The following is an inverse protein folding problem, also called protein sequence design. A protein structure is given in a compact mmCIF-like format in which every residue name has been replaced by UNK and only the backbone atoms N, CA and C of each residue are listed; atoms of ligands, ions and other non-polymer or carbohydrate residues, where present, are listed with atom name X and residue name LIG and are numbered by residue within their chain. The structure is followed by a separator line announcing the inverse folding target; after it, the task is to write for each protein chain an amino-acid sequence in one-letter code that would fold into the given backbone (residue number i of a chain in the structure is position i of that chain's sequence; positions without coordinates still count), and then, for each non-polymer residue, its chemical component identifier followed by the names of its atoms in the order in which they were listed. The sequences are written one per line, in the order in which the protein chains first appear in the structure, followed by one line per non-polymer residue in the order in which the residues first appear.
data_IF_142000481221
#
_entry.id   IF_142000481221
#
_cell.length_a   1.000
_cell.length_b   1.000
_cell.length_c   1.000
_cell.angle_alpha   90.00
_cell.angle_beta   90.00
_cell.angle_gamma   90.00
#
_symmetry.space_group_name_H-M   'P 1'
#
loop_
_entity.id
_entity.type
_entity.pdbx_description
1 polymer ?
#
# COMPACT_ATOMS: atom_id res chain seq x y z
N UNK A 1 -40.67 -8.26 24.00
CA UNK A 1 -40.18 -7.62 23.45
C UNK A 1 -38.82 -7.43 22.83
N UNK A 2 -38.43 -7.13 21.95
CA UNK A 2 -37.27 -7.81 21.02
C UNK A 2 -35.71 -7.50 21.43
N UNK A 3 -34.62 -8.36 22.09
CA UNK A 3 -33.21 -7.89 22.26
C UNK A 3 -33.06 -7.62 21.18
N UNK A 4 -31.81 -5.90 20.98
CA UNK A 4 -31.63 -5.60 20.04
C UNK A 4 -29.87 -5.93 19.99
N UNK A 5 -29.40 -7.47 19.05
CA UNK A 5 -28.48 -7.28 19.15
C UNK A 5 -27.71 -7.48 17.64
N UNK A 6 -27.40 -6.47 17.00
CA UNK A 6 -26.30 -6.23 15.82
C UNK A 6 -25.91 -4.82 15.31
N UNK A 7 -24.70 -4.79 15.85
CA UNK A 7 -23.72 -4.14 15.08
C UNK A 7 -22.20 -4.85 14.61
N UNK A 8 -22.38 -5.40 14.44
CA UNK A 8 -21.30 -6.49 13.79
C UNK A 8 -20.53 -5.59 12.74
N UNK A 9 -19.64 -4.53 12.65
CA UNK A 9 -19.28 -4.12 11.89
C UNK A 9 -18.30 -4.99 10.88
N UNK A 10 -19.32 -5.30 9.61
CA UNK A 10 -18.98 -5.97 8.66
C UNK A 10 -18.25 -5.05 7.82
N UNK A 11 -16.72 -4.55 8.36
CA UNK A 11 -15.22 -4.70 7.03
C UNK A 11 -15.56 -5.66 6.46
N UNK A 12 -16.53 -5.57 4.96
CA UNK A 12 -16.59 -6.39 4.03
C UNK A 12 -15.14 -6.13 3.39
N UNK A 13 -14.12 -7.44 3.33
CA UNK A 13 -13.39 -7.51 3.16
C UNK A 13 -12.99 -6.87 1.27
N UNK A 14 -12.40 -5.27 1.53
CA UNK A 14 -12.77 -4.91 0.10
C UNK A 14 -11.10 -5.64 -0.68
N UNK A 15 -11.78 -5.84 -2.06
CA UNK A 15 -11.76 -6.40 -3.13
C UNK A 15 -9.83 -5.53 -3.33
N UNK A 16 -8.90 -5.44 -4.45
CA UNK A 16 -7.66 -5.17 -5.08
C UNK A 16 -8.49 -3.79 -5.49
N UNK A 17 -9.20 -4.05 -6.19
CA UNK A 17 -9.95 -2.67 -7.51
C UNK A 17 -10.78 -2.03 -6.53
N UNK A 18 -11.18 -2.29 -5.31
CA UNK A 18 -12.13 -1.22 -4.32
C UNK A 18 -11.07 -0.63 -3.89
N UNK A 19 -10.30 -1.17 -3.36
CA UNK A 19 -9.26 -0.52 -2.81
C UNK A 19 -8.21 0.66 -3.79
N UNK A 20 -7.84 -0.03 -4.76
CA UNK A 20 -7.65 1.19 -6.18
C UNK A 20 -8.75 2.13 -6.12
N UNK A 21 -9.81 1.83 -6.18
CA UNK A 21 -10.95 3.21 -6.50
C UNK A 21 -10.82 4.12 -5.26
N UNK A 22 -10.75 3.58 -4.62
CA UNK A 22 -10.88 4.26 -2.89
C UNK A 22 -9.20 5.25 -2.82
N UNK A 23 -7.93 4.70 -3.32
CA UNK A 23 -7.00 5.16 -3.35
C UNK A 23 -7.09 6.37 -4.53
N UNK A 24 -7.87 5.97 -5.58
CA UNK A 24 -8.02 6.82 -6.99
C UNK A 24 -8.36 8.12 -6.20
N UNK A 25 -9.99 8.00 -5.68
CA UNK A 25 -10.62 9.32 -5.02
C UNK A 25 -9.92 9.62 -4.03
N UNK A 26 -8.81 9.33 -3.20
CA UNK A 26 -8.11 10.13 -2.17
C UNK A 26 -7.13 10.95 -2.27
N UNK A 27 -6.81 10.65 -3.47
CA UNK A 27 -5.77 11.35 -4.19
C UNK A 27 -5.61 13.20 -5.09
N UNK A 28 -6.84 13.25 -5.45
CA UNK A 28 -7.19 14.64 -5.64
C UNK A 28 -7.36 15.18 -4.33
N UNK A 29 -8.32 14.53 -3.88
CA UNK A 29 -8.46 15.38 -2.28
C UNK A 29 -7.30 15.66 -1.70
N UNK A 30 -6.06 14.08 -1.43
CA UNK A 30 -4.91 14.67 -1.01
C UNK A 30 -4.19 15.98 -1.35
N UNK A 31 -4.11 15.86 -2.54
CA UNK A 31 -3.29 16.68 -3.49
C UNK A 31 -4.28 18.39 -3.17
N UNK A 32 -5.35 18.68 -3.10
CA UNK A 32 -6.05 19.88 -2.63
C UNK A 32 -5.43 19.94 -1.36
N UNK A 33 -6.14 19.12 -0.38
CA UNK A 33 -5.65 19.81 0.46
C UNK A 33 -4.42 20.24 1.54
N UNK A 34 -3.10 18.96 0.80
CA UNK A 34 -1.65 19.92 0.42
C UNK A 34 -1.67 21.32 0.49
N UNK A 35 -1.90 21.50 -1.37
CA UNK A 35 -1.94 22.55 -1.45
C UNK A 35 -2.38 23.77 -1.02
N UNK A 36 -3.84 23.67 0.18
CA UNK A 36 -4.22 24.78 0.80
C UNK A 36 -3.45 25.13 1.67
N UNK A 37 -2.54 24.26 2.29
CA UNK A 37 -1.08 24.53 3.42
C UNK A 37 -0.03 25.64 3.04
N UNK A 38 0.00 26.79 3.89
CA UNK A 38 0.26 27.94 3.65
C UNK A 38 2.00 27.81 4.54
N UNK A 39 1.99 26.58 6.13
CA UNK A 39 2.55 26.40 6.87
C UNK A 39 3.82 25.45 6.29
N UNK A 40 5.23 25.39 6.85
CA UNK A 40 5.97 24.44 6.16
C UNK A 40 6.19 24.07 4.79
N UNK A 41 6.45 25.58 4.15
CA UNK A 41 6.17 25.27 2.11
C UNK A 41 6.97 24.26 1.90
N UNK A 42 8.75 24.15 2.09
CA UNK A 42 9.42 23.21 1.88
C UNK A 42 9.30 21.71 1.86
N UNK A 43 8.45 21.70 3.10
CA UNK A 43 8.31 20.12 3.39
C UNK A 43 7.07 19.45 2.27
N UNK A 44 5.67 20.53 2.52
CA UNK A 44 4.74 20.14 1.48
C UNK A 44 5.07 20.41 -0.21
N UNK A 45 6.02 20.90 -0.12
CA UNK A 45 6.33 20.83 -1.63
C UNK A 45 6.91 19.54 -2.12
N UNK A 46 7.52 19.01 -1.13
CA UNK A 46 8.03 17.95 -1.40
C UNK A 46 6.90 16.72 -1.49
N UNK A 47 5.96 16.65 -0.36
CA UNK A 47 4.80 15.68 -0.29
C UNK A 47 3.70 16.24 -1.41
N UNK A 48 3.71 17.15 -1.74
CA UNK A 48 3.03 17.38 -3.45
C UNK A 48 3.70 16.63 -4.38
N UNK A 49 4.98 16.88 -4.61
CA UNK A 49 5.87 16.32 -5.47
C UNK A 49 5.77 14.51 -5.99
N UNK A 50 5.58 14.22 -4.28
CA UNK A 50 5.51 12.51 -3.89
C UNK A 50 4.23 12.24 -4.34
N UNK A 51 3.08 12.82 -4.26
CA UNK A 51 1.30 12.61 -4.37
C UNK A 51 1.26 12.79 -5.93
N UNK A 52 1.91 13.53 -6.68
CA UNK A 52 1.55 14.05 -7.76
C UNK A 52 2.09 12.56 -8.79
N UNK A 53 3.72 11.61 -8.11
CA UNK A 53 3.35 10.31 -8.57
C UNK A 53 2.90 9.10 -8.16
N UNK A 54 1.47 9.26 -7.78
CA UNK A 54 0.90 8.39 -6.49
C UNK A 54 -0.06 7.49 -7.87
N UNK A 55 -0.58 8.86 -8.77
CA UNK A 55 -1.59 8.31 -10.13
C UNK A 55 -0.79 7.11 -10.86
N UNK A 56 0.32 7.54 -10.94
CA UNK A 56 0.96 6.95 -12.09
C UNK A 56 1.50 5.39 -11.96
N UNK A 57 1.80 5.63 -10.77
CA UNK A 57 1.99 3.86 -10.00
C UNK A 57 0.73 2.79 -9.73
N UNK A 58 -0.50 4.00 -9.41
CA UNK A 58 -1.30 3.08 -9.13
C UNK A 58 -1.94 2.85 -10.52
N UNK A 59 -1.70 3.21 -11.78
CA UNK A 59 -1.68 2.88 -12.89
C UNK A 59 -0.99 1.66 -13.48
N UNK A 60 -0.10 2.16 -13.44
CA UNK A 60 1.47 0.91 -13.61
C UNK A 60 0.63 -0.64 -12.87
N UNK A 61 0.27 -0.61 -12.03
CA UNK A 61 -0.31 -1.64 -10.26
C UNK A 61 -1.18 -1.81 -11.39
N UNK A 62 -2.10 -1.74 -11.50
CA UNK A 62 -3.88 -1.87 -12.02
C UNK A 62 -3.28 -2.34 -13.16
N UNK A 63 -2.51 -2.36 -13.99
CA UNK A 63 -2.30 -2.93 -15.25
C UNK A 63 -1.56 -4.33 -15.85
N UNK A 64 -1.32 -4.49 -14.25
CA UNK A 64 -0.41 -5.66 -14.33
C UNK A 64 -1.21 -7.16 -14.28
N UNK A 65 -1.45 -7.94 -15.23
CA UNK A 65 -2.18 -9.18 -15.12
C UNK A 65 -2.93 -10.03 -14.11
N UNK A 66 -1.96 -9.40 -13.03
CA UNK A 66 -2.04 -10.79 -11.41
C UNK A 66 -2.43 -9.64 -10.58
N UNK A 67 -2.74 -8.49 -10.66
CA UNK A 67 -3.19 -7.54 -9.42
C UNK A 67 -4.40 -7.80 -8.92
N UNK A 68 -5.21 -8.61 -9.36
CA UNK A 68 -6.39 -9.00 -8.38
C UNK A 68 -6.47 -10.21 -7.66
N UNK A 69 -5.03 -10.92 -8.21
CA UNK A 69 -4.71 -12.49 -7.80
C UNK A 69 -3.80 -12.34 -6.02
N UNK A 70 -2.97 -11.42 -6.03
CA UNK A 70 -2.27 -10.69 -5.57
C UNK A 70 -2.60 -10.36 -4.00
N UNK A 71 -2.37 -10.90 -2.99
CA UNK A 71 -2.55 -10.13 -1.91
C UNK A 71 -1.87 -9.07 -0.95
N UNK A 72 -0.28 -9.12 -1.44
CA UNK A 72 0.22 -8.10 -1.34
C UNK A 72 -0.27 -6.44 -2.13
N UNK A 73 -0.54 -6.84 -3.44
CA UNK A 73 -0.89 -5.75 -3.95
C UNK A 73 -2.60 -4.67 -3.28
N UNK A 74 -3.42 -5.74 -2.98
CA UNK A 74 -4.39 -5.30 -1.87
C UNK A 74 -3.48 -4.60 -0.39
N UNK A 75 -2.78 -5.28 -0.20
CA UNK A 75 -2.25 -4.90 1.34
C UNK A 75 -0.89 -3.19 0.95
N UNK A 76 -0.51 -3.18 -0.42
CA UNK A 76 0.22 -2.04 -1.05
C UNK A 76 -0.83 -1.21 -1.03
N UNK A 77 -2.36 -1.22 -1.57
CA UNK A 77 -3.64 -0.23 -1.88
C UNK A 77 -3.96 0.55 -0.77
N UNK A 78 -3.74 -0.79 0.45
CA UNK A 78 -4.38 -0.42 1.68
C UNK A 78 -3.11 0.60 2.87
N UNK A 79 -2.08 0.45 2.34
CA UNK A 79 -0.84 1.38 3.02
C UNK A 79 -0.87 2.23 2.40
N UNK A 80 -1.37 2.67 0.93
CA UNK A 80 -1.25 3.95 0.17
C UNK A 80 -2.46 4.94 0.89
N UNK A 81 -3.78 4.34 0.92
CA UNK A 81 -4.72 4.64 1.02
C UNK A 81 -4.85 5.38 2.37
N UNK A 82 -4.22 4.65 3.30
CA UNK A 82 -3.79 5.29 4.84
C UNK A 82 -2.86 6.31 4.64
N UNK A 83 -2.04 6.24 4.27
CA UNK A 83 -0.92 7.48 3.79
C UNK A 83 -1.56 8.75 2.81
N UNK A 84 -2.49 8.74 2.18
CA UNK A 84 -3.44 9.71 1.46
C UNK A 84 -3.67 10.14 2.73
N UNK A 85 -4.99 9.42 3.82
CA UNK A 85 -5.59 9.95 4.34
C UNK A 85 -4.47 10.57 5.50
N UNK A 86 -3.60 9.60 5.96
CA UNK A 86 -2.75 11.01 6.92
C UNK A 86 -2.47 12.13 6.24
N UNK A 87 -1.86 12.30 5.24
CA UNK A 87 -1.60 13.70 4.37
C UNK A 87 -3.04 14.08 4.28
N UNK A 88 -4.19 14.54 4.25
CA UNK A 88 -5.38 15.47 4.66
C UNK A 88 -5.58 15.60 5.90
N UNK A 89 -5.10 14.60 6.69
CA UNK A 89 -5.79 15.20 8.38
C UNK A 89 -4.49 16.29 8.86
N UNK A 90 -3.20 15.76 8.33
CA UNK A 90 -2.27 16.28 8.23
C UNK A 90 -2.08 17.94 7.73
N UNK A 91 -2.47 17.73 6.34
CA UNK A 91 -2.58 19.35 6.12
C UNK A 91 -4.43 20.02 6.66
N UNK A 92 -5.28 19.60 7.37
CA UNK A 92 -6.20 20.22 8.04
C UNK A 92 -5.61 20.85 9.31
N UNK A 93 -4.87 19.82 10.35
CA UNK A 93 -3.96 20.92 11.34
C UNK A 93 -3.84 21.86 11.00
N UNK A 94 -2.59 21.90 9.70
CA UNK A 94 -1.98 23.04 9.38
C UNK A 94 -2.36 23.85 9.06
N UNK A 95 -3.05 24.07 8.02
CA UNK A 95 -4.47 24.88 7.85
C UNK A 95 -5.27 25.40 9.12
N UNK A 96 -5.59 24.86 9.82
CA UNK A 96 -6.11 25.10 11.37
C UNK A 96 -5.15 25.91 12.34
N UNK A 97 -4.15 25.53 12.11
CA UNK A 97 -2.74 25.55 13.05
C UNK A 97 -3.06 25.09 14.50
N UNK A 98 -3.68 24.00 14.52
CA UNK A 98 -4.34 23.37 15.22
C UNK A 98 -2.70 22.23 15.82
N UNK A 99 -2.08 22.39 15.49
CA UNK A 99 -1.07 21.15 16.00
C UNK A 99 -0.15 21.50 17.56
N UNK A 100 0.10 20.76 18.30
CA UNK A 100 0.66 20.90 19.95
C UNK A 100 2.87 21.50 19.65
N UNK A 101 2.83 21.26 18.59
CA UNK A 101 4.49 21.93 18.34
C UNK A 101 4.80 22.29 17.11
N UNK A 102 5.16 22.92 16.61
CA UNK A 102 6.22 23.12 15.63
C UNK A 102 7.05 22.45 14.74
N UNK A 103 7.81 21.88 16.22
CA UNK A 103 9.27 20.79 15.70
C UNK A 103 7.92 19.08 16.06
N UNK A 104 7.40 19.05 16.88
CA UNK A 104 6.54 17.87 16.20
C UNK A 104 5.86 17.49 14.84
N UNK A 105 5.03 18.65 14.68
CA UNK A 105 4.86 18.54 13.09
C UNK A 105 5.30 18.64 12.02
N UNK A 106 6.72 19.05 12.44
CA UNK A 106 7.54 19.03 11.31
C UNK A 106 8.18 17.29 11.20
N UNK A 107 8.18 16.91 12.25
CA UNK A 107 8.67 15.22 12.53
C UNK A 107 7.14 14.26 11.80
N UNK A 108 6.19 14.66 12.37
CA UNK A 108 5.01 14.23 11.80
C UNK A 108 5.27 14.50 10.09
N UNK A 109 5.69 15.70 9.44
CA UNK A 109 5.74 15.95 8.02
C UNK A 109 6.66 15.42 7.15
N UNK A 110 7.95 14.93 8.16
CA UNK A 110 9.22 13.93 7.36
C UNK A 110 9.01 12.82 7.64
N UNK A 111 8.31 12.16 8.63
CA UNK A 111 7.86 10.75 8.65
C UNK A 111 6.49 10.48 7.46
N UNK A 112 5.81 11.46 7.31
CA UNK A 112 4.88 11.30 6.21
C UNK A 112 5.47 11.58 4.83
N UNK A 113 6.45 11.95 4.78
CA UNK A 113 7.27 12.33 3.60
C UNK A 113 7.92 10.43 3.23
N UNK A 114 8.62 10.06 4.22
CA UNK A 114 8.86 8.52 4.17
C UNK A 114 8.28 7.58 4.30
N UNK A 115 6.96 7.54 4.69
CA UNK A 115 5.71 6.76 3.85
C UNK A 115 5.54 7.20 2.67
N UNK A 116 5.36 8.21 2.19
CA UNK A 116 5.31 8.25 0.87
C UNK A 116 5.94 7.74 -0.27
N UNK A 117 7.53 7.88 0.47
CA UNK A 117 8.69 7.37 -0.47
C UNK A 117 8.38 6.02 -0.32
N UNK A 118 8.05 5.03 0.50
CA UNK A 118 7.99 3.58 1.17
C UNK A 118 7.04 3.40 -0.20
N UNK A 119 6.25 3.91 -0.36
CA UNK A 119 4.90 3.64 -0.82
C UNK A 119 5.09 3.45 -2.42
N UNK A 120 5.71 4.60 -2.93
CA UNK A 120 6.11 4.53 -4.18
C UNK A 120 7.07 3.73 -4.19
N UNK A 121 8.23 3.08 -3.84
CA UNK A 121 9.35 2.06 -3.72
C UNK A 121 8.24 0.68 -4.15
N UNK A 122 7.49 0.76 -3.03
CA UNK A 122 7.13 -0.39 -3.32
C UNK A 122 5.92 -1.08 -3.87
N UNK A 123 5.20 0.07 -4.30
CA UNK A 123 4.33 0.03 -5.62
C UNK A 123 5.23 -0.25 -7.06
N UNK A 124 6.41 0.14 -7.09
CA UNK A 124 7.68 -0.19 -8.03
C UNK A 124 7.90 -1.22 -7.62
N UNK A 125 8.30 -2.00 -6.98
CA UNK A 125 9.23 -3.44 -6.54
C UNK A 125 7.98 -4.06 -6.99
N UNK A 126 6.65 -4.20 -6.40
CA UNK A 126 5.49 -5.00 -6.91
C UNK A 126 5.47 -5.46 -8.43
N UNK A 127 5.93 -4.53 -9.06
CA UNK A 127 5.90 -4.11 -10.84
C UNK A 127 6.99 -5.77 -10.92
N UNK A 128 8.18 -4.80 -10.45
CA UNK A 128 9.50 -5.64 -11.22
C UNK A 128 9.52 -6.65 -10.62
N UNK A 129 9.36 -7.27 -9.29
CA UNK A 129 9.58 -8.46 -8.59
C UNK A 129 9.11 -9.27 -9.69
N UNK A 130 8.07 -9.46 -10.28
CA UNK A 130 7.71 -10.94 -11.37
C UNK A 130 6.73 -11.84 -9.95
N UNK A 131 6.69 -10.94 -9.02
CA UNK A 131 5.83 -11.53 -7.91
C UNK A 131 3.94 -11.43 -8.54
N UNK A 132 4.01 -10.64 -9.39
CA UNK A 132 2.43 -10.81 -10.12
C UNK A 132 2.96 -11.57 -11.12
N UNK A 133 3.99 -12.26 -11.88
CA UNK A 133 4.31 -12.59 -12.75
C UNK A 133 4.30 -14.09 -12.99
N UNK A 134 4.35 -15.07 -12.18
CA UNK A 134 4.52 -16.35 -12.02
C UNK A 134 3.10 -17.41 -11.61
N UNK A 135 2.72 -16.51 -10.40
CA UNK A 135 1.13 -17.22 -9.71
C UNK A 135 0.14 -17.66 -10.58
N UNK A 136 0.51 -17.48 -12.09
CA UNK A 136 -0.61 -17.74 -13.36
C UNK A 136 -0.27 -18.51 -14.90
N UNK A 137 1.28 -19.02 -14.24
CA UNK A 137 1.45 -19.83 -15.22
C UNK A 137 1.23 -21.08 -15.09
N UNK A 138 -0.01 -21.62 -15.46
CA UNK A 138 -0.06 -22.87 -15.76
C UNK A 138 1.08 -23.58 -16.92
N UNK A 139 2.19 -24.08 -16.80
CA UNK A 139 3.56 -24.20 -17.07
C UNK A 139 2.73 -25.59 -18.55
N UNK A 140 1.65 -25.05 -19.26
CA UNK A 140 1.36 -26.08 -20.53
C UNK A 140 2.61 -26.18 -21.38
N UNK A 141 3.90 -26.76 -20.81
CA UNK A 141 4.38 -27.09 -21.97
C UNK A 141 5.90 -27.96 -21.00
N UNK A 142 5.73 -28.59 -20.00
CA UNK A 142 6.59 -30.08 -19.97
C UNK A 142 5.88 -30.93 -19.67
N UNK A 143 5.77 -32.22 -20.31
CA UNK A 143 5.56 -33.21 -19.05
C UNK A 143 6.40 -33.55 -18.44
N UNK A 144 5.72 -34.30 -17.62
CA UNK A 144 6.38 -35.09 -16.46
C UNK A 144 6.24 -34.32 -15.19
N UNK A 145 4.98 -34.70 -14.43
CA UNK A 145 4.88 -35.28 -12.98
C UNK A 145 5.55 -34.21 -12.24
N UNK A 146 5.53 -33.25 -11.34
CA UNK A 146 5.71 -33.23 -9.98
C UNK A 146 5.23 -31.81 -8.98
N UNK A 147 4.08 -31.65 -9.22
CA UNK A 147 2.88 -31.10 -8.92
C UNK A 147 3.29 -30.24 -7.15
N UNK A 148 3.97 -30.89 -6.49
CA UNK A 148 4.58 -30.05 -4.73
C UNK A 148 6.16 -29.31 -4.97
N UNK A 149 6.23 -28.86 -5.59
CA UNK A 149 7.33 -27.90 -6.18
C UNK A 149 7.15 -26.69 -6.25
N UNK A 150 6.51 -26.86 -7.71
CA UNK A 150 5.91 -25.03 -8.21
C UNK A 150 4.91 -24.19 -7.46
N UNK A 151 3.87 -25.13 -6.41
CA UNK A 151 3.01 -24.52 -5.76
C UNK A 151 4.21 -23.63 -4.52
N UNK A 152 5.22 -24.85 -3.76
CA UNK A 152 6.27 -24.46 -2.61
C UNK A 152 7.44 -23.28 -3.23
N UNK A 153 7.61 -22.94 -4.62
CA UNK A 153 8.53 -21.70 -4.97
C UNK A 153 7.71 -20.66 -5.34
N UNK A 154 6.07 -20.64 -5.12
CA UNK A 154 5.57 -19.65 -5.48
C UNK A 154 5.02 -19.18 -3.70
N UNK A 155 5.35 -19.82 -3.10
CA UNK A 155 5.15 -19.33 -1.62
C UNK A 155 6.23 -19.03 -1.46
N UNK A 156 7.80 -19.65 -1.83
CA UNK A 156 9.14 -18.93 -1.21
C UNK A 156 8.95 -17.15 -1.61
N UNK A 157 8.84 -17.29 -3.05
CA UNK A 157 8.52 -16.05 -3.48
C UNK A 157 7.80 -15.07 -3.23
N UNK A 158 6.78 -15.27 -2.96
CA UNK A 158 5.70 -14.50 -1.84
C UNK A 158 6.45 -13.43 -0.45
N UNK A 159 7.27 -14.98 0.30
CA UNK A 159 8.04 -14.37 1.21
C UNK A 159 8.84 -13.39 0.84
N UNK A 160 9.93 -13.42 -0.04
CA UNK A 160 10.61 -13.14 0.08
C UNK A 160 10.04 -11.48 -0.74
N UNK A 161 9.32 -11.41 -1.21
CA UNK A 161 7.88 -10.38 -1.51
C UNK A 161 7.81 -9.63 -0.50
N UNK A 162 7.68 -10.20 0.33
CA UNK A 162 6.91 -9.71 2.04
C UNK A 162 7.88 -9.34 2.78
N UNK A 163 9.50 -9.75 2.48
CA UNK A 163 10.55 -9.18 3.12
C UNK A 163 11.16 -8.08 2.52
N UNK A 164 10.87 -7.99 1.04
CA UNK A 164 11.51 -6.81 0.49
C UNK A 164 10.59 -5.62 0.75
N UNK A 165 9.50 -5.87 0.42
CA UNK A 165 8.15 -4.55 0.39
C UNK A 165 7.33 -4.86 1.64
N UNK A 166 6.96 -6.11 2.06
CA UNK A 166 5.90 -6.02 3.26
C UNK A 166 6.38 -5.17 4.54
N UNK A 167 5.16 -4.89 5.54
CA UNK A 167 5.27 -4.51 6.37
C UNK A 167 6.13 -4.53 7.65
N UNK A 168 6.58 -4.48 8.39
CA UNK A 168 7.43 -4.78 9.52
C UNK A 168 6.82 -6.07 10.17
N UNK A 169 5.50 -6.14 10.21
CA UNK A 169 5.19 -7.45 10.96
C UNK A 169 4.85 -8.55 9.83
N UNK A 170 4.29 -7.99 8.27
CA UNK A 170 5.04 -9.37 7.77
C UNK A 170 6.00 -9.56 6.98
N UNK A 171 7.29 -8.59 7.36
CA UNK A 171 8.54 -9.21 6.94
C UNK A 171 8.91 -10.38 8.44
N UNK A 172 8.22 -9.45 9.67
CA UNK A 172 8.67 -10.63 10.60
C UNK A 172 8.19 -11.86 10.59
N UNK A 173 6.77 -12.49 10.10
CA UNK A 173 6.08 -13.54 9.44
C UNK A 173 6.22 -14.55 8.38
N UNK A 174 7.21 -13.57 7.25
CA UNK A 174 7.84 -14.04 6.31
C UNK A 174 9.23 -15.05 6.48
N UNK A 175 9.68 -14.65 7.29
CA UNK A 175 11.07 -14.82 8.11
C UNK A 175 10.87 -15.88 8.97
N UNK A 176 9.76 -15.73 9.67
CA UNK A 176 9.73 -17.12 11.22
C UNK A 176 8.82 -17.93 9.63
N UNK A 177 8.36 -18.14 8.72
CA UNK A 177 7.61 -18.53 7.87
C UNK A 177 9.03 -19.44 7.08
N UNK A 178 10.36 -19.10 6.51
CA UNK A 178 11.30 -19.20 5.96
C UNK A 178 12.08 -20.23 7.03
N UNK A 179 12.28 -19.50 7.72
CA UNK A 179 13.17 -20.28 9.37
C UNK A 179 12.52 -21.87 9.63
N UNK A 180 11.12 -22.05 9.51
CA UNK A 180 10.53 -23.57 9.08
C UNK A 180 10.21 -24.41 8.02
N UNK A 181 10.61 -23.62 6.77
CA UNK A 181 10.76 -23.95 5.93
C UNK A 181 11.98 -25.25 5.89
#
# INVERSE_FOLDING_TARGET
MVENGGNEVLTGTRSAEEWLSHARELVPLALNKAREVKGFPGRWKMIISKLEQIPSRLSDLSSHPCFSKNALCKEQLQSVSKTLKEVIELAEFCVGEKYEGKLRMQSNLDALSGKLDLNLRDCGLLIKTGVLGEATLPLAMAGSSTEPEAAAHGNIRELLARLQIGHLEAKHKALTVLLRA
#
